data_IF_445457380080
#
_entry.id   IF_445457380080
#
_cell.length_a   1.000
_cell.length_b   1.000
_cell.length_c   1.000
_cell.angle_alpha   90.00
_cell.angle_beta   90.00
_cell.angle_gamma   90.00
#
_symmetry.space_group_name_H-M   'P 1'
#
loop_
_entity.id
_entity.type
_entity.pdbx_description
1 polymer ?
#
# COMPACT_ATOMS: atom_id res chain seq x y z
N UNK A 1 52.86 -49.32 -12.90
CA UNK A 1 53.27 -48.41 -11.85
C UNK A 1 51.87 -47.36 -11.15
N UNK A 2 51.44 -48.46 -9.92
CA UNK A 2 50.35 -48.01 -9.39
C UNK A 2 50.23 -46.66 -8.73
N UNK A 3 48.92 -46.65 -9.26
CA UNK A 3 48.08 -45.35 -8.62
C UNK A 3 47.12 -45.53 -7.45
N UNK A 4 47.58 -45.25 -6.24
CA UNK A 4 47.24 -44.87 -4.71
C UNK A 4 45.66 -44.44 -4.50
N UNK A 5 44.51 -44.73 -4.80
CA UNK A 5 43.48 -43.72 -4.52
C UNK A 5 43.48 -43.70 -2.73
N UNK A 6 43.74 -42.80 -2.46
CA UNK A 6 43.41 -42.08 -0.74
C UNK A 6 41.77 -42.24 -0.65
N UNK A 7 41.10 -43.00 0.27
CA UNK A 7 39.94 -43.17 0.52
C UNK A 7 39.52 -42.20 1.70
N UNK A 8 39.16 -40.85 1.87
CA UNK A 8 38.94 -39.78 3.49
C UNK A 8 37.52 -40.85 3.71
N UNK A 9 37.29 -41.31 4.91
CA UNK A 9 35.94 -41.49 6.09
C UNK A 9 35.67 -40.52 6.38
N UNK A 10 34.68 -39.95 6.42
CA UNK A 10 33.94 -38.91 7.09
C UNK A 10 33.15 -39.23 7.99
N UNK A 11 33.63 -39.08 9.65
CA UNK A 11 32.69 -39.47 10.97
C UNK A 11 31.32 -39.31 11.21
N UNK A 12 30.64 -40.18 10.90
CA UNK A 12 29.10 -40.01 11.06
C UNK A 12 28.74 -39.16 12.46
N UNK A 13 28.46 -38.46 12.56
CA UNK A 13 27.78 -37.32 13.67
C UNK A 13 26.46 -37.83 13.87
N UNK A 14 25.78 -38.36 15.11
CA UNK A 14 24.48 -38.60 15.40
C UNK A 14 23.75 -36.95 15.84
N UNK A 15 22.57 -37.55 15.67
CA UNK A 15 21.77 -36.34 15.52
C UNK A 15 20.81 -36.78 16.96
N UNK A 16 20.86 -36.02 17.71
CA UNK A 16 19.65 -36.01 19.11
C UNK A 16 18.66 -35.65 18.33
N UNK A 17 17.27 -36.26 18.39
CA UNK A 17 15.94 -35.01 17.93
C UNK A 17 15.66 -35.17 19.48
N UNK A 18 15.38 -33.57 19.83
CA UNK A 18 14.89 -33.46 20.94
C UNK A 18 13.30 -33.59 20.14
N UNK A 19 12.75 -33.87 21.07
CA UNK A 19 10.84 -33.96 20.71
C UNK A 19 10.41 -33.02 20.90
N UNK A 20 9.88 -32.76 19.64
CA UNK A 20 8.64 -31.45 19.91
C UNK A 20 7.32 -32.04 19.45
N UNK A 21 6.36 -32.29 20.76
CA UNK A 21 4.91 -32.32 20.19
C UNK A 21 4.67 -31.60 19.58
N UNK A 22 3.73 -31.63 19.09
CA UNK A 22 2.57 -31.76 17.23
C UNK A 22 1.47 -31.27 18.14
N UNK A 23 0.89 -30.56 19.06
CA UNK A 23 -0.46 -30.43 19.56
C UNK A 23 -1.44 -30.10 17.80
N UNK A 24 -2.12 -31.06 17.47
CA UNK A 24 -2.86 -30.91 16.22
C UNK A 24 -4.17 -30.60 16.56
N UNK A 25 -4.53 -28.99 16.22
CA UNK A 25 -5.90 -28.66 16.68
C UNK A 25 -6.66 -29.10 15.33
N UNK A 26 -7.85 -30.02 16.22
CA UNK A 26 -8.95 -30.88 14.94
C UNK A 26 -9.93 -29.08 15.34
N UNK A 27 -10.17 -29.15 13.74
CA UNK A 27 -11.37 -28.33 13.21
C UNK A 27 -12.30 -28.87 13.37
N UNK A 28 -13.13 -29.76 14.11
CA UNK A 28 -14.80 -30.68 14.12
C UNK A 28 -15.67 -29.48 14.37
N UNK A 29 -16.74 -29.25 13.64
CA UNK A 29 -17.28 -28.36 14.03
C UNK A 29 -18.60 -28.76 14.30
N UNK A 30 -18.52 -30.04 14.94
CA UNK A 30 -19.91 -30.34 15.51
C UNK A 30 -19.51 -30.32 16.94
N UNK A 31 -18.36 -29.56 18.21
CA UNK A 31 -18.30 -29.40 19.37
C UNK A 31 -18.13 -28.29 20.01
N UNK A 32 -19.06 -27.21 18.97
CA UNK A 32 -18.98 -25.83 19.65
C UNK A 32 -20.37 -25.40 20.91
N UNK A 33 -19.79 -25.15 22.18
CA UNK A 33 -21.13 -25.21 22.94
C UNK A 33 -21.84 -24.34 22.57
N UNK A 34 -23.06 -24.48 22.70
CA UNK A 34 -24.55 -23.18 22.61
C UNK A 34 -24.36 -22.69 23.34
N UNK A 35 -24.38 -20.68 23.21
CA UNK A 35 -24.25 -20.42 24.49
C UNK A 35 -25.76 -20.49 24.24
N UNK A 36 -26.62 -20.01 24.96
CA UNK A 36 -27.92 -20.35 25.85
C UNK A 36 -28.30 -18.21 26.15
N UNK A 37 -29.25 -18.03 24.79
CA UNK A 37 -29.74 -16.55 25.19
C UNK A 37 -30.94 -16.82 26.47
N UNK A 38 -30.28 -15.93 27.59
CA UNK A 38 -31.33 -15.35 28.70
C UNK A 38 -32.14 -14.45 28.24
N UNK A 39 -33.99 -14.41 28.26
CA UNK A 39 -34.68 -13.65 28.51
C UNK A 39 -34.86 -12.28 28.97
N UNK A 40 -34.71 -11.70 27.82
CA UNK A 40 -34.70 -9.90 28.91
C UNK A 40 -36.06 -9.67 29.08
N UNK A 41 -36.72 -9.48 30.23
CA UNK A 41 -37.97 -9.39 30.48
C UNK A 41 -38.44 -7.95 30.09
N UNK A 42 -39.36 -7.86 29.80
CA UNK A 42 -40.63 -7.16 28.73
C UNK A 42 -40.98 -6.27 29.65
N UNK A 43 -40.82 -4.64 29.73
CA UNK A 43 -40.90 -3.52 30.54
C UNK A 43 -41.88 -3.10 29.33
N UNK A 44 -43.47 -2.75 30.40
CA UNK A 44 -44.56 -2.11 29.81
C UNK A 44 -44.55 -0.82 29.32
N UNK A 45 -45.14 -0.98 27.70
CA UNK A 45 -45.06 -0.25 27.17
C UNK A 45 -46.57 1.11 27.40
N UNK A 46 -45.96 2.22 27.60
CA UNK A 46 -46.65 3.65 28.40
C UNK A 46 -47.41 3.79 26.84
N UNK A 47 -49.48 3.98 26.87
CA UNK A 47 -49.50 4.38 25.69
C UNK A 47 -49.30 5.87 25.44
N UNK A 48 -48.92 6.03 24.36
CA UNK A 48 -48.91 8.23 23.94
C UNK A 48 -49.89 8.45 24.21
N UNK A 49 -49.93 9.90 24.82
CA UNK A 49 -51.34 10.73 25.18
C UNK A 49 -51.48 11.40 23.56
N UNK A 50 -52.31 11.90 22.80
CA UNK A 50 -53.05 12.64 21.95
C UNK A 50 -52.69 13.97 22.46
N UNK A 51 -51.41 14.84 22.12
CA UNK A 51 -50.74 16.09 21.62
C UNK A 51 -51.71 16.88 20.61
N UNK A 52 -52.73 17.68 20.95
CA UNK A 52 -52.83 18.74 19.88
C UNK A 52 -51.83 19.46 19.18
N UNK A 53 -52.22 19.59 17.79
CA UNK A 53 -51.01 20.52 17.03
C UNK A 53 -50.84 21.74 17.62
N UNK A 54 -49.55 22.08 17.78
CA UNK A 54 -49.57 23.40 18.49
C UNK A 54 -49.15 24.19 16.90
N UNK A 55 -49.58 25.61 16.81
CA UNK A 55 -49.70 26.43 14.97
C UNK A 55 -48.12 26.81 15.48
N UNK A 56 -47.76 26.51 14.00
CA UNK A 56 -46.17 26.87 13.60
C UNK A 56 -45.93 28.45 14.07
N UNK A 57 -44.98 28.58 14.77
CA UNK A 57 -43.82 29.68 14.90
C UNK A 57 -43.10 30.01 13.96
N UNK A 58 -42.95 30.64 13.73
CA UNK A 58 -42.21 31.32 12.45
C UNK A 58 -40.84 32.01 13.08
N UNK A 59 -40.20 31.03 13.16
CA UNK A 59 -38.49 31.17 13.33
C UNK A 59 -38.49 32.63 12.27
N UNK A 60 -37.86 33.41 12.87
CA UNK A 60 -37.03 34.44 11.76
C UNK A 60 -35.87 33.19 11.06
N UNK A 61 -35.26 33.52 10.01
CA UNK A 61 -34.16 32.75 9.17
C UNK A 61 -33.56 33.66 10.05
N UNK A 62 -32.17 32.76 10.54
CA UNK A 62 -30.79 33.35 10.79
C UNK A 62 -30.88 33.81 9.37
N UNK A 63 -29.92 34.86 8.65
CA UNK A 63 -29.40 35.39 7.14
C UNK A 63 -28.01 33.73 7.19
N UNK A 64 -28.70 33.30 5.80
CA UNK A 64 -27.69 32.49 5.45
C UNK A 64 -26.13 32.96 5.78
N UNK A 65 -25.14 32.92 6.13
CA UNK A 65 -23.43 32.90 5.68
C UNK A 65 -23.13 32.60 4.43
N UNK A 66 -23.00 33.51 3.67
CA UNK A 66 -22.98 32.72 2.14
C UNK A 66 -21.41 32.62 2.81
N UNK A 67 -20.93 31.21 2.91
CA UNK A 67 -19.74 30.64 2.84
C UNK A 67 -19.40 31.24 1.10
N UNK A 68 -17.79 31.92 0.80
CA UNK A 68 -17.53 32.81 -0.32
C UNK A 68 -17.53 31.17 -0.98
N UNK A 69 -17.71 30.91 -2.32
CA UNK A 69 -17.76 30.39 -3.66
C UNK A 69 -16.08 29.98 -3.66
N UNK A 70 -15.17 28.64 -3.45
CA UNK A 70 -13.91 28.67 -3.38
C UNK A 70 -13.47 29.81 -4.94
N UNK A 71 -12.46 30.86 -4.74
CA UNK A 71 -12.05 31.48 -5.84
C UNK A 71 -11.55 30.59 -7.12
N UNK A 72 -12.00 30.49 -7.95
CA UNK A 72 -10.80 29.76 -9.04
C UNK A 72 -9.85 29.55 -9.60
N UNK A 73 -9.03 31.00 -8.70
CA UNK A 73 -7.93 30.84 -8.51
C UNK A 73 -7.37 30.09 -7.87
N UNK A 74 -7.78 28.96 -7.18
CA UNK A 74 -6.88 28.34 -6.33
C UNK A 74 -6.76 26.41 -6.70
N UNK A 75 -7.17 26.35 -7.84
CA UNK A 75 -6.78 25.18 -9.01
C UNK A 75 -4.78 24.80 -8.81
N UNK A 76 -4.47 24.34 -8.05
CA UNK A 76 -3.04 24.08 -8.33
C UNK A 76 -2.56 24.06 -9.76
N UNK A 77 -2.01 25.17 -9.86
CA UNK A 77 -1.52 24.82 -11.18
C UNK A 77 -0.06 23.59 -11.01
N UNK A 78 -0.66 22.44 -12.25
CA UNK A 78 0.47 21.43 -12.32
C UNK A 78 1.55 21.78 -12.88
N UNK A 79 2.48 22.54 -11.97
CA UNK A 79 3.75 23.49 -12.18
C UNK A 79 4.88 22.58 -13.07
N UNK A 80 5.16 21.80 -13.07
CA UNK A 80 5.76 20.43 -13.57
C UNK A 80 6.15 19.20 -13.62
N UNK A 81 6.35 19.03 -15.07
CA UNK A 81 6.03 17.36 -15.15
C UNK A 81 7.74 16.39 -15.24
N UNK A 82 7.64 15.73 -13.95
CA UNK A 82 9.31 15.42 -14.00
C UNK A 82 9.20 14.01 -14.08
N UNK A 83 10.17 13.75 -14.16
CA UNK A 83 10.57 12.01 -14.76
C UNK A 83 11.45 11.71 -14.38
N UNK A 84 12.23 10.64 -14.30
CA UNK A 84 12.92 9.75 -13.63
C UNK A 84 13.01 8.24 -13.87
N UNK A 85 14.13 7.79 -13.70
CA UNK A 85 14.23 5.94 -14.12
C UNK A 85 15.61 5.91 -15.40
N UNK A 86 14.58 5.01 -16.39
CA UNK A 86 15.29 4.75 -17.37
C UNK A 86 15.16 5.97 -18.66
N UNK A 87 16.14 6.49 -19.28
CA UNK A 87 15.86 7.59 -20.53
C UNK A 87 15.08 7.33 -21.33
N UNK A 88 14.42 6.28 -21.60
CA UNK A 88 13.32 6.35 -22.85
C UNK A 88 11.67 6.54 -22.69
N UNK A 89 11.37 6.16 -21.60
CA UNK A 89 9.95 5.53 -21.53
C UNK A 89 9.31 5.93 -20.00
N UNK A 90 8.16 6.71 -20.31
CA UNK A 90 7.04 7.40 -19.26
C UNK A 90 6.08 6.72 -18.80
N UNK A 91 6.25 4.95 -18.94
CA UNK A 91 5.28 3.76 -18.79
C UNK A 91 4.17 4.12 -17.42
N UNK A 92 4.81 4.62 -16.41
CA UNK A 92 4.29 4.96 -15.38
C UNK A 92 4.24 6.17 -15.06
N UNK A 93 2.80 7.03 -14.85
CA UNK A 93 2.32 8.19 -14.42
C UNK A 93 2.15 8.51 -13.15
N UNK A 94 2.59 9.43 -12.13
CA UNK A 94 2.11 9.40 -10.81
C UNK A 94 1.45 11.11 -10.81
N UNK A 95 0.65 11.07 -10.05
CA UNK A 95 0.38 12.36 -9.30
C UNK A 95 0.49 12.27 -7.84
N UNK A 96 1.32 13.52 -7.56
CA UNK A 96 1.59 13.57 -6.04
C UNK A 96 0.87 14.93 -5.52
N UNK A 97 0.28 14.42 -4.22
CA UNK A 97 -0.41 15.23 -2.94
C UNK A 97 0.02 15.60 -2.05
N UNK A 98 -0.26 16.70 -1.47
CA UNK A 98 0.11 17.16 -0.62
C UNK A 98 -0.52 16.44 0.88
N UNK A 99 0.01 15.96 1.56
CA UNK A 99 -0.72 15.44 2.93
C UNK A 99 -0.54 16.28 4.35
N UNK A 100 -1.26 16.50 4.76
CA UNK A 100 -1.54 16.63 6.41
C UNK A 100 -0.23 16.18 7.43
N UNK A 101 0.60 16.99 7.67
CA UNK A 101 1.49 16.86 9.08
C UNK A 101 0.71 15.64 9.57
N UNK A 102 1.65 14.97 10.09
CA UNK A 102 1.07 13.82 11.79
C UNK A 102 0.67 12.51 10.58
N UNK A 103 0.62 12.25 9.37
CA UNK A 103 0.00 11.82 8.49
C UNK A 103 0.43 10.80 8.99
N UNK A 104 -0.12 9.17 9.29
CA UNK A 104 0.50 7.94 9.97
C UNK A 104 0.71 7.01 8.43
N UNK A 105 -0.51 6.97 7.75
CA UNK A 105 -0.36 5.70 6.56
C UNK A 105 -0.99 6.57 5.54
N UNK A 106 -0.78 5.88 3.93
CA UNK A 106 -1.73 6.33 3.20
C UNK A 106 -2.84 6.72 2.81
N UNK A 107 -3.37 7.93 2.72
CA UNK A 107 -5.06 8.19 2.54
C UNK A 107 -5.49 7.90 1.54
N UNK A 108 -6.62 8.06 1.83
CA UNK A 108 -7.84 8.30 0.32
C UNK A 108 -7.28 9.18 -0.56
N UNK A 109 -6.74 9.51 -1.24
CA UNK A 109 -5.83 10.08 -2.82
C UNK A 109 -7.32 10.30 -4.17
N UNK A 110 -8.28 9.83 -3.41
CA UNK A 110 -9.24 9.74 -4.58
C UNK A 110 -10.04 11.14 -4.69
N UNK A 111 -10.10 11.96 -3.90
CA UNK A 111 -10.43 13.63 -3.63
C UNK A 111 -9.78 14.40 -3.48
N UNK A 112 -8.24 13.92 -3.20
CA UNK A 112 -7.06 14.94 -3.16
C UNK A 112 -7.01 15.78 -4.68
N UNK A 113 -6.46 16.83 -4.69
CA UNK A 113 -5.76 17.50 -6.00
C UNK A 113 -4.34 17.23 -6.10
N UNK A 114 -4.07 16.61 -7.18
CA UNK A 114 -2.14 16.78 -7.14
C UNK A 114 -1.61 18.21 -7.84
N UNK A 115 -0.93 18.31 -6.84
CA UNK A 115 0.21 19.43 -7.25
C UNK A 115 1.20 19.45 -8.35
N UNK A 116 1.59 18.04 -8.39
CA UNK A 116 2.69 18.10 -9.85
C UNK A 116 1.83 15.91 -10.04
N UNK A 117 2.97 16.11 -11.45
CA UNK A 117 2.77 14.76 -11.94
C UNK A 117 4.33 14.42 -12.09
N UNK A 118 4.23 12.95 -12.24
CA UNK A 118 5.39 12.34 -11.93
C UNK A 118 5.60 11.81 -13.02
N UNK A 119 6.53 11.21 -14.05
CA UNK A 119 7.04 9.98 -15.10
C UNK A 119 7.90 9.06 -15.08
N UNK A 120 7.82 7.82 -15.16
CA UNK A 120 9.34 7.02 -14.47
C UNK A 120 8.70 5.85 -15.33
N UNK A 121 9.84 4.64 -15.79
CA UNK A 121 9.76 3.76 -16.72
C UNK A 121 9.89 2.59 -15.28
N UNK A 122 10.44 2.79 -14.50
CA UNK A 122 10.72 2.44 -13.05
C UNK A 122 10.74 2.72 -11.78
N UNK A 123 10.50 1.62 -10.80
CA UNK A 123 11.00 2.36 -9.22
C UNK A 123 11.80 1.82 -9.05
N UNK A 124 13.17 2.51 -8.86
CA UNK A 124 14.44 2.30 -8.16
C UNK A 124 14.98 3.47 -7.59
N UNK A 125 14.43 3.97 -6.23
CA UNK A 125 14.91 5.01 -5.10
C UNK A 125 15.03 4.17 -4.23
N UNK A 126 16.84 4.22 -4.75
CA UNK A 126 17.59 3.41 -3.29
C UNK A 126 17.67 4.25 -2.25
N UNK A 127 17.67 3.11 -1.27
CA UNK A 127 17.52 3.85 0.34
C UNK A 127 18.79 4.94 0.62
N UNK A 128 18.24 6.19 0.66
CA UNK A 128 19.28 7.54 0.45
C UNK A 128 18.78 8.31 1.47
N UNK A 129 19.20 9.56 1.84
CA UNK A 129 19.36 10.70 2.62
C UNK A 129 18.37 11.51 1.20
N UNK A 130 17.05 12.21 1.80
CA UNK A 130 16.37 12.75 1.25
C UNK A 130 16.72 14.49 1.07
N UNK A 131 18.70 14.83 0.96
CA UNK A 131 18.99 16.24 0.87
C UNK A 131 18.70 16.69 -0.24
N UNK A 132 17.64 15.43 -1.53
CA UNK A 132 17.82 17.25 -2.29
C UNK A 132 16.06 17.13 -3.27
N UNK A 133 15.01 15.79 -1.84
CA UNK A 133 13.79 16.47 -2.52
C UNK A 133 14.10 15.08 -3.29
N UNK A 134 12.21 14.28 -3.42
CA UNK A 134 11.80 13.08 -3.95
C UNK A 134 12.96 12.89 -5.79
N UNK A 135 13.51 12.12 -6.14
CA UNK A 135 14.11 11.91 -7.51
C UNK A 135 13.20 12.87 -8.37
N UNK A 136 13.72 13.55 -9.21
CA UNK A 136 12.90 13.87 -10.19
C UNK A 136 12.49 15.49 -9.64
N UNK A 137 13.10 15.98 -8.61
CA UNK A 137 12.98 17.54 -8.16
C UNK A 137 11.71 17.97 -7.99
N UNK A 138 10.95 17.09 -7.33
CA UNK A 138 9.28 16.99 -6.37
C UNK A 138 10.06 18.05 -5.69
N UNK A 139 9.20 19.38 -5.28
CA UNK A 139 9.61 20.63 -4.61
C UNK A 139 9.37 19.92 -3.32
N UNK A 140 8.42 19.03 -2.62
CA UNK A 140 7.82 18.45 -1.76
C UNK A 140 8.86 17.65 -1.00
N UNK A 141 9.11 18.18 0.35
CA UNK A 141 10.19 17.23 0.81
C UNK A 141 9.81 15.85 2.29
N UNK A 142 8.38 16.55 2.49
CA UNK A 142 7.84 15.54 3.81
C UNK A 142 6.28 15.62 3.58
N UNK A 143 5.35 14.88 3.81
CA UNK A 143 3.84 15.19 4.13
C UNK A 143 3.47 15.13 2.09
N UNK A 144 4.24 14.17 1.50
CA UNK A 144 3.32 13.85 0.52
C UNK A 144 3.02 12.43 -0.10
N UNK A 145 1.85 12.16 -1.01
CA UNK A 145 2.02 11.13 -1.87
C UNK A 145 2.29 10.95 -3.05
N UNK A 146 2.58 9.78 -3.49
CA UNK A 146 2.43 9.66 -5.37
C UNK A 146 1.45 8.33 -5.62
N UNK A 147 0.45 8.67 -6.48
CA UNK A 147 0.06 7.33 -6.78
C UNK A 147 0.65 7.31 -8.04
N UNK A 148 0.69 6.25 -8.58
CA UNK A 148 1.12 5.78 -9.89
C UNK A 148 0.42 4.97 -10.82
N UNK A 149 0.03 5.26 -11.69
CA UNK A 149 -0.29 4.33 -12.61
C UNK A 149 0.25 3.94 -13.96
N UNK A 150 0.21 3.16 -14.39
CA UNK A 150 1.11 2.54 -15.84
C UNK A 150 0.65 1.01 -16.10
N UNK A 151 1.18 0.27 -17.07
CA UNK A 151 1.24 -0.97 -17.50
C UNK A 151 2.85 -1.55 -17.39
N UNK A 152 2.87 -3.17 -17.40
CA UNK A 152 3.80 -3.60 -17.18
C UNK A 152 3.23 -5.05 -17.97
N UNK A 153 4.45 -5.77 -18.46
CA UNK A 153 4.20 -7.16 -19.07
C UNK A 153 4.76 -7.81 -18.39
N UNK A 154 4.49 -9.37 -18.24
CA UNK A 154 4.99 -10.42 -17.68
C UNK A 154 4.87 -11.09 -19.44
N UNK A 155 6.44 -12.48 -19.25
CA UNK A 155 6.59 -13.15 -20.20
C UNK A 155 6.08 -14.56 -20.26
N UNK A 156 5.44 -15.30 -19.35
CA UNK A 156 4.55 -16.18 -18.88
C UNK A 156 3.53 -16.20 -17.80
N UNK A 157 2.43 -17.22 -17.98
CA UNK A 157 1.79 -17.18 -16.92
C UNK A 157 2.82 -17.96 -15.56
N UNK A 158 2.17 -17.76 -14.31
CA UNK A 158 2.34 -18.29 -13.38
C UNK A 158 2.31 -17.43 -11.90
N UNK A 159 2.59 -18.08 -10.84
CA UNK A 159 2.75 -17.31 -10.14
C UNK A 159 3.90 -16.23 -9.50
N UNK A 160 3.83 -15.20 -9.26
CA UNK A 160 4.55 -13.90 -9.68
C UNK A 160 5.08 -13.57 -8.18
N UNK A 161 5.80 -13.14 -7.91
CA UNK A 161 6.71 -12.56 -6.72
C UNK A 161 7.20 -11.50 -6.98
N UNK A 162 6.28 -10.49 -6.18
CA UNK A 162 6.30 -9.13 -5.82
C UNK A 162 7.13 -8.62 -5.11
N UNK A 163 8.52 -7.71 -4.99
CA UNK A 163 9.36 -7.63 -4.11
C UNK A 163 9.04 -5.51 -3.71
N UNK A 164 8.70 -5.16 -2.67
CA UNK A 164 8.24 -3.88 -2.59
C UNK A 164 9.31 -3.08 -1.67
N UNK A 165 10.06 -2.15 -2.18
CA UNK A 165 11.05 -1.66 -0.79
C UNK A 165 10.35 -0.49 -0.76
N UNK A 166 10.40 0.52 0.41
CA UNK A 166 9.76 1.48 0.46
C UNK A 166 10.83 2.53 1.73
N UNK A 167 10.47 3.85 1.92
CA UNK A 167 10.86 4.36 3.21
C UNK A 167 9.93 6.00 2.76
N UNK A 168 9.11 6.20 3.32
CA UNK A 168 7.71 5.42 4.67
C UNK A 168 6.85 4.25 4.10
N UNK A 169 5.70 4.80 3.73
CA UNK A 169 4.60 3.50 3.38
C UNK A 169 4.58 3.48 1.84
N UNK A 170 4.32 2.38 1.56
CA UNK A 170 4.01 2.14 0.05
C UNK A 170 2.54 1.04 0.15
N UNK A 171 2.16 0.82 -1.04
CA UNK A 171 1.16 -0.47 -1.22
C UNK A 171 0.67 -0.36 -3.14
N UNK A 172 0.84 -1.83 -3.20
CA UNK A 172 1.37 -2.51 -4.56
C UNK A 172 -0.29 -2.76 -4.85
N UNK A 173 -0.65 -2.64 -5.84
CA UNK A 173 -1.62 -3.33 -6.58
C UNK A 173 -1.46 -3.71 -8.41
N UNK A 174 -1.93 -4.79 -8.57
CA UNK A 174 -1.98 -5.32 -9.95
C UNK A 174 -3.51 -5.77 -10.47
N UNK A 175 -3.49 -5.33 -11.67
CA UNK A 175 -5.16 -5.60 -11.98
C UNK A 175 -6.18 -5.17 -10.74
N UNK A 176 -6.19 -4.06 -10.01
CA UNK A 176 -6.83 -3.68 -8.85
C UNK A 176 -6.92 -4.05 -8.11
N UNK A 177 -6.39 -5.22 -7.71
CA UNK A 177 -6.10 -6.17 -6.30
C UNK A 177 -4.75 -5.86 -5.77
N UNK A 178 -4.93 -5.75 -4.39
CA UNK A 178 -3.86 -5.12 -3.21
C UNK A 178 -3.08 -6.37 -3.66
N UNK A 179 -1.71 -6.70 -3.55
CA UNK A 179 -0.74 -8.01 -3.56
C UNK A 179 0.49 -7.65 -2.60
N UNK A 180 0.86 -6.02 -2.55
CA UNK A 180 2.04 -5.71 -1.21
C UNK A 180 1.09 -4.67 -0.72
N UNK A 181 1.24 -5.36 1.04
CA UNK A 181 1.12 -3.67 1.60
C UNK A 181 2.65 -3.34 2.45
N UNK A 182 2.83 -2.31 2.54
CA UNK A 182 3.92 -1.87 3.07
C UNK A 182 3.78 -0.54 3.85
N UNK A 183 2.20 -0.27 4.33
CA UNK A 183 1.86 1.09 4.48
C UNK A 183 2.55 1.37 6.08
N UNK A 184 2.55 2.54 6.45
CA UNK A 184 3.02 2.82 7.81
C UNK A 184 3.88 3.88 8.03
N UNK A 185 4.44 4.39 8.84
CA UNK A 185 5.73 5.48 8.46
C UNK A 185 6.47 4.14 9.41
N UNK A 186 8.20 4.04 8.92
CA UNK A 186 8.87 3.65 8.55
C UNK A 186 10.11 3.76 8.00
N UNK A 187 11.25 3.23 8.50
CA UNK A 187 12.40 3.54 7.73
C UNK A 187 12.12 2.48 6.33
N UNK A 188 13.58 2.02 5.47
CA UNK A 188 13.67 1.44 4.55
C UNK A 188 13.49 0.06 4.90
N UNK A 189 12.49 -0.65 4.33
CA UNK A 189 12.32 -2.27 4.51
C UNK A 189 11.00 -2.19 3.39
N UNK A 190 11.69 -3.70 3.53
CA UNK A 190 10.92 -4.41 2.19
C UNK A 190 9.40 -5.59 2.76
N UNK A 191 8.47 -5.91 1.66
CA UNK A 191 7.58 -6.76 2.25
C UNK A 191 7.27 -7.23 0.64
N UNK A 192 7.10 -8.86 0.80
CA UNK A 192 6.87 -9.59 -0.60
C UNK A 192 5.28 -9.81 -0.79
N UNK A 193 4.96 -10.01 -1.67
CA UNK A 193 3.42 -10.58 -1.99
C UNK A 193 3.53 -11.32 -3.40
N UNK A 194 2.53 -12.22 -3.42
CA UNK A 194 2.18 -12.90 -4.27
C UNK A 194 0.81 -13.10 -5.41
N UNK A 195 0.79 -13.05 -6.66
CA UNK A 195 -0.11 -13.18 -7.29
C UNK A 195 -0.23 -13.92 -8.42
N UNK A 196 -1.06 -14.81 -8.70
CA UNK A 196 -1.08 -15.86 -10.11
C UNK A 196 -1.94 -14.77 -11.29
N UNK A 197 -0.59 -14.63 -12.59
CA UNK A 197 -1.07 -13.68 -13.11
C UNK A 197 -0.51 -14.26 -14.36
N UNK A 198 -1.60 -14.24 -15.78
CA UNK A 198 -1.44 -14.43 -17.12
C UNK A 198 0.02 -13.82 -17.47
N UNK A 199 0.35 -14.19 -18.99
CA UNK A 199 1.35 -13.68 -19.87
C UNK A 199 0.54 -12.62 -20.32
N UNK A 200 1.71 -11.57 -20.64
CA UNK A 200 1.14 -10.37 -21.25
C UNK A 200 0.94 -9.20 -20.50
N UNK A 201 0.05 -8.41 -20.84
CA UNK A 201 -0.06 -7.01 -20.01
C UNK A 201 -0.82 -6.90 -18.62
N UNK A 202 -0.70 -6.25 -17.37
CA UNK A 202 -1.14 -5.75 -16.94
C UNK A 202 -1.13 -4.81 -16.23
N UNK A 203 -2.00 -4.17 -15.46
CA UNK A 203 -2.29 -2.92 -14.53
C UNK A 203 -1.44 -2.75 -13.48
N UNK A 204 -0.83 -1.79 -12.90
CA UNK A 204 -0.20 -1.44 -11.87
C UNK A 204 -0.76 -0.45 -11.66
N UNK A 205 -1.17 -0.21 -10.06
CA UNK A 205 -0.98 1.15 -9.11
C UNK A 205 0.25 0.61 -8.00
N UNK A 206 0.42 1.96 -8.14
CA UNK A 206 1.53 1.74 -6.46
C UNK A 206 1.46 3.21 -6.40
N UNK A 207 0.42 3.27 -4.77
CA UNK A 207 0.62 4.46 -4.06
C UNK A 207 2.11 4.39 -3.15
N UNK A 208 2.45 5.47 -2.93
CA UNK A 208 3.79 5.68 -2.15
C UNK A 208 3.47 7.04 -0.73
N UNK A 209 3.89 7.16 0.20
CA UNK A 209 3.77 8.67 0.75
C UNK A 209 5.07 8.46 1.47
N UNK A 210 5.58 9.91 1.84
CA UNK A 210 6.86 10.14 2.50
C UNK A 210 6.03 11.07 3.63
N UNK A 211 6.36 10.93 4.94
CA UNK A 211 5.96 11.23 6.05
C UNK A 211 6.82 12.91 6.56
N UNK A 212 8.01 12.43 7.71
CA UNK A 212 9.06 13.36 7.90
C UNK A 212 9.82 13.61 6.87
N UNK A 213 10.52 14.43 6.43
CA UNK A 213 12.10 14.08 6.00
C UNK A 213 12.73 13.87 6.76
N UNK A 214 13.85 13.14 5.86
CA UNK A 214 14.91 12.28 6.52
C UNK A 214 15.28 11.45 5.20
N UNK A 215 14.91 9.80 5.05
CA UNK A 215 15.33 8.95 4.32
C UNK A 215 14.35 8.95 3.50
N UNK A 216 14.51 8.22 1.69
CA UNK A 216 13.90 7.82 1.25
C UNK A 216 13.98 6.86 0.12
N UNK A 217 13.14 5.58 0.38
CA UNK A 217 13.47 4.78 -0.67
C UNK A 217 12.33 4.23 -1.43
N UNK A 218 12.05 3.83 -2.76
CA UNK A 218 10.88 3.39 -3.27
C UNK A 218 11.34 2.22 -4.60
N UNK A 219 11.07 1.22 -4.77
CA UNK A 219 12.15 0.21 -5.26
C UNK A 219 11.10 -1.16 -5.73
N UNK A 220 10.94 -1.09 -6.72
CA UNK A 220 9.74 -3.10 -6.95
C UNK A 220 10.45 -3.31 -8.10
N UNK A 221 9.84 -4.97 -7.28
CA UNK A 221 10.60 -5.47 -8.43
C UNK A 221 9.78 -6.65 -8.14
N UNK A 222 9.88 -7.61 -9.38
CA UNK A 222 9.70 -9.00 -9.45
C UNK A 222 10.82 -10.09 -9.04
N UNK A 223 10.53 -11.52 -7.99
CA UNK A 223 11.68 -12.22 -8.00
C UNK A 223 11.24 -13.48 -8.84
N UNK A 224 12.53 -13.92 -9.34
CA UNK A 224 12.71 -14.96 -10.34
C UNK A 224 13.98 -15.53 -10.07
N UNK A 225 13.37 -16.82 -9.80
CA UNK A 225 14.09 -17.90 -9.56
C UNK A 225 15.11 -17.51 -7.84
N UNK A 226 14.82 -17.06 -7.20
CA UNK A 226 15.11 -15.97 -5.86
C UNK A 226 16.22 -14.66 -5.79
N UNK A 227 16.15 -14.43 -7.53
CA UNK A 227 16.94 -12.97 -7.83
C UNK A 227 15.82 -12.04 -8.21
N UNK A 228 16.53 -10.79 -7.37
CA UNK A 228 15.45 -9.50 -7.22
C UNK A 228 15.39 -9.20 -8.71
N UNK A 229 14.87 -8.50 -9.91
CA UNK A 229 14.99 -8.16 -11.22
C UNK A 229 13.75 -7.01 -11.00
N UNK A 230 14.37 -5.68 -11.24
CA UNK A 230 13.03 -4.51 -11.24
C UNK A 230 12.59 -4.45 -12.11
N UNK A 231 11.07 -4.32 -11.80
CA UNK A 231 10.09 -4.24 -12.77
C UNK A 231 10.37 -3.14 -13.34
N UNK A 232 10.03 -2.66 -14.66
CA UNK A 232 10.09 -1.98 -15.95
C UNK A 232 8.98 -2.14 -16.46
N UNK A 233 8.14 -0.71 -16.75
CA UNK A 233 6.92 -0.69 -17.17
C UNK A 233 7.36 -0.67 -18.78
N UNK A 234 6.10 -0.51 -19.62
CA UNK A 234 6.18 -0.74 -21.21
C UNK A 234 6.32 0.65 -21.69
#
# INVERSE_FOLDING_TARGET
>A
MLSVRSLVMFPLAALVFAGCTITTYSNDPAKQPVAQAQPTAATPVKKPGTRRPAKPTKVPAKPATTVPAPSPDLAPVITSNIAFGGPAKKSFRGHAYVLPPDTKTLPNLSRMVPFATLFTDRFNVQAQEFSGGFPGGLPQEEWFAIQYQGVFELPSEGSWTFKLVSDDGAVLYIDGEQVVDNNGQHTARSVTGQKALTAGAHTLRLDYFQAKKGAVALQLYTVVNGEDRILVGR
#
